data_IF_933308550868
#
_entry.id   IF_933308550868
#
_cell.length_a   1.000
_cell.length_b   1.000
_cell.length_c   1.000
_cell.angle_alpha   90.00
_cell.angle_beta   90.00
_cell.angle_gamma   90.00
#
_symmetry.space_group_name_H-M   'P 1'
#
loop_
_entity.id
_entity.type
_entity.pdbx_description
1 polymer ?
#
# COMPACT_ATOMS: atom_id res chain seq x y z
N UNK A 1 -23.45 -35.82 25.78
CA UNK A 1 -22.81 -34.63 26.44
C UNK A 1 -21.34 -34.29 26.07
N UNK A 2 -20.59 -35.04 25.96
CA UNK A 2 -18.97 -34.82 26.07
C UNK A 2 -18.88 -34.32 24.52
N UNK A 3 -19.57 -34.46 23.46
CA UNK A 3 -19.63 -33.78 22.06
C UNK A 3 -19.54 -32.10 22.36
N UNK A 4 -20.14 -31.91 22.77
CA UNK A 4 -20.17 -30.13 22.83
C UNK A 4 -19.29 -29.44 23.86
N UNK A 5 -18.15 -29.94 24.39
CA UNK A 5 -17.42 -29.47 25.11
C UNK A 5 -15.90 -29.47 24.25
N UNK A 6 -15.80 -30.85 23.16
CA UNK A 6 -14.83 -30.58 22.37
C UNK A 6 -15.02 -29.60 21.20
N UNK A 7 -16.44 -28.82 20.76
CA UNK A 7 -16.62 -28.43 19.85
C UNK A 7 -16.31 -26.38 20.59
N UNK A 8 -16.57 -26.53 21.84
CA UNK A 8 -16.08 -25.24 22.79
C UNK A 8 -14.54 -24.96 22.56
N UNK A 9 -13.85 -26.24 23.30
CA UNK A 9 -12.52 -26.33 23.23
C UNK A 9 -11.96 -26.03 21.70
N UNK A 10 -12.21 -26.46 20.32
CA UNK A 10 -12.04 -25.94 19.28
C UNK A 10 -11.99 -24.77 18.92
N UNK A 11 -13.35 -24.18 18.99
CA UNK A 11 -13.58 -23.15 18.94
C UNK A 11 -12.66 -21.75 19.74
N UNK A 12 -12.32 -22.34 20.56
CA UNK A 12 -11.66 -21.10 21.73
C UNK A 12 -9.90 -21.39 21.57
N UNK A 13 -9.61 -22.37 20.72
CA UNK A 13 -8.61 -22.55 20.14
C UNK A 13 -8.00 -22.23 18.79
N UNK A 14 -9.59 -21.74 18.04
CA UNK A 14 -8.84 -21.12 16.78
C UNK A 14 -8.65 -19.65 17.02
N UNK A 15 -9.64 -19.38 17.57
CA UNK A 15 -9.74 -17.63 18.08
C UNK A 15 -8.16 -17.47 18.94
N UNK A 16 -8.13 -18.21 19.24
CA UNK A 16 -6.56 -17.87 19.94
C UNK A 16 -5.43 -17.90 19.15
N UNK A 17 -5.09 -19.14 17.72
CA UNK A 17 -4.20 -18.73 16.77
C UNK A 17 -4.40 -17.70 16.14
N UNK A 18 -5.77 -16.91 15.41
CA UNK A 18 -5.98 -15.80 15.23
C UNK A 18 -5.04 -14.41 15.55
N UNK A 19 -5.50 -14.32 16.76
CA UNK A 19 -4.49 -13.45 17.87
C UNK A 19 -3.29 -13.37 18.14
N UNK A 20 -2.36 -14.57 17.55
CA UNK A 20 -1.17 -14.73 17.72
C UNK A 20 -0.33 -14.29 16.51
N UNK A 21 -1.21 -14.00 15.72
CA UNK A 21 -0.37 -13.70 13.75
C UNK A 21 -0.53 -12.08 13.96
N UNK A 22 -1.64 -11.76 14.73
CA UNK A 22 -1.53 -10.32 14.83
C UNK A 22 -0.78 -9.53 15.68
N UNK A 23 0.33 -10.03 16.24
CA UNK A 23 1.74 -10.08 17.04
C UNK A 23 2.88 -9.90 15.64
N UNK A 24 2.30 -9.52 14.65
CA UNK A 24 3.82 -9.37 13.90
C UNK A 24 4.00 -7.90 13.95
N UNK A 25 5.48 -8.05 14.28
CA UNK A 25 6.54 -6.93 14.48
C UNK A 25 6.51 -5.60 14.04
N UNK A 26 5.82 -4.93 15.07
CA UNK A 26 5.76 -3.25 14.90
C UNK A 26 7.49 -2.65 15.31
N UNK A 27 7.87 -3.33 14.39
CA UNK A 27 9.54 -2.50 13.85
C UNK A 27 8.96 -1.46 12.87
N UNK A 28 8.71 -0.01 13.11
CA UNK A 28 8.48 1.30 12.95
C UNK A 28 9.18 0.95 11.33
N UNK A 29 7.58 0.82 10.08
CA UNK A 29 7.76 1.34 9.22
C UNK A 29 6.75 1.51 8.46
N UNK A 30 6.32 2.08 6.85
CA UNK A 30 5.51 2.01 6.10
C UNK A 30 5.19 1.14 5.65
N UNK A 31 3.56 0.88 5.59
CA UNK A 31 2.55 -0.27 5.02
C UNK A 31 2.49 -0.09 3.88
N UNK A 32 2.99 -0.98 2.90
CA UNK A 32 2.43 -0.62 1.51
C UNK A 32 1.55 -2.02 1.12
N UNK A 33 0.33 -1.69 1.06
CA UNK A 33 -0.51 -3.10 0.59
C UNK A 33 0.03 -3.86 -1.24
N UNK A 34 -0.58 -4.28 -1.52
CA UNK A 34 -0.40 -4.55 -2.90
C UNK A 34 -1.45 -3.88 -4.14
N UNK A 35 -0.85 -4.17 -5.09
CA UNK A 35 -1.75 -2.98 -5.83
C UNK A 35 -3.03 -3.51 -6.17
N UNK A 36 -3.31 -5.07 -5.87
CA UNK A 36 -5.25 -5.33 -5.89
C UNK A 36 -5.74 -5.07 -4.55
N UNK A 37 -4.82 -4.98 -3.61
CA UNK A 37 -5.27 -4.22 -2.40
C UNK A 37 -5.64 -3.04 -2.09
N UNK A 38 -4.47 -2.13 -2.93
CA UNK A 38 -4.75 -0.63 -3.17
C UNK A 38 -6.15 -0.38 -4.16
N UNK A 39 -6.49 -1.41 -5.26
CA UNK A 39 -7.27 -1.09 -6.04
C UNK A 39 -8.57 -1.27 -5.43
N UNK A 40 -9.04 -2.42 -4.63
CA UNK A 40 -9.92 -2.50 -3.96
C UNK A 40 -9.96 -1.56 -2.95
N UNK A 41 -9.35 -1.09 -2.08
CA UNK A 41 -9.52 0.03 -0.93
C UNK A 41 -9.70 1.08 -1.42
N UNK A 42 -9.56 1.70 -2.81
CA UNK A 42 -9.76 3.10 -3.66
C UNK A 42 -11.17 2.99 -4.21
N UNK A 43 -11.87 1.44 -5.16
CA UNK A 43 -12.53 1.37 -5.19
C UNK A 43 -14.10 1.22 -4.19
N UNK A 44 -13.84 0.33 -3.21
CA UNK A 44 -14.44 0.82 -1.99
C UNK A 44 -14.61 1.98 -1.47
N UNK A 45 -13.80 2.69 -1.39
CA UNK A 45 -13.55 4.26 -0.62
C UNK A 45 -14.11 5.46 -1.79
N UNK A 46 -15.03 4.92 -3.20
CA UNK A 46 -15.51 5.34 -4.39
C UNK A 46 -14.75 6.31 -5.01
N UNK A 47 -13.25 5.78 -5.17
CA UNK A 47 -12.58 6.30 -6.25
C UNK A 47 -13.01 5.69 -7.52
N UNK A 48 -12.17 6.39 -9.06
CA UNK A 48 -12.17 5.77 -10.23
C UNK A 48 -11.21 5.65 -10.45
N UNK A 49 -10.78 4.33 -10.15
CA UNK A 49 -8.92 2.96 -10.49
C UNK A 49 -9.14 2.76 -11.63
N UNK A 50 -8.25 3.64 -12.33
CA UNK A 50 -7.26 2.65 -13.76
C UNK A 50 -5.81 2.17 -13.20
N UNK A 51 -6.04 0.65 -13.71
CA UNK A 51 -4.53 0.19 -13.61
C UNK A 51 -4.12 -0.41 -15.02
N UNK A 52 -2.88 0.07 -14.78
CA UNK A 52 -2.23 -0.43 -16.31
C UNK A 52 -1.00 -1.03 -16.15
N UNK A 53 -0.75 -2.13 -17.00
CA UNK A 53 0.57 -3.13 -16.70
C UNK A 53 1.31 -2.98 -18.50
N UNK A 54 2.48 -2.47 -17.94
CA UNK A 54 3.31 -2.37 -18.92
C UNK A 54 3.92 -3.97 -19.21
N UNK A 55 3.15 -4.91 -19.72
CA UNK A 55 3.94 -6.15 -20.43
C UNK A 55 4.41 -6.31 -21.05
N UNK A 56 5.05 -5.48 -22.00
CA UNK A 56 6.48 -5.46 -22.93
C UNK A 56 7.46 -5.35 -22.49
N UNK A 57 7.56 -4.55 -21.41
CA UNK A 57 9.07 -3.97 -21.41
C UNK A 57 9.36 -4.31 -19.61
N UNK A 58 8.93 -4.27 -18.75
CA UNK A 58 9.67 -4.41 -17.26
C UNK A 58 8.71 -5.16 -16.28
N UNK A 59 7.25 -5.18 -16.90
CA UNK A 59 6.33 -5.78 -15.56
C UNK A 59 6.00 -4.66 -14.72
N UNK A 60 6.34 -3.29 -15.13
CA UNK A 60 5.60 -2.27 -14.14
C UNK A 60 4.10 -1.83 -14.21
N UNK A 61 3.59 -1.81 -13.05
CA UNK A 61 2.30 -1.44 -12.47
C UNK A 61 2.13 0.27 -12.17
N UNK A 62 1.09 0.77 -12.74
CA UNK A 62 0.98 1.75 -12.63
C UNK A 62 -0.74 1.91 -12.49
N UNK A 63 -0.79 2.08 -11.33
CA UNK A 63 -2.10 2.66 -10.64
C UNK A 63 -2.70 4.09 -10.40
N UNK A 64 -3.55 4.57 -11.16
CA UNK A 64 -4.27 6.18 -10.70
C UNK A 64 -6.02 6.14 -10.38
N UNK A 65 -5.95 6.77 -9.52
CA UNK A 65 -7.34 6.84 -8.95
C UNK A 65 -7.84 8.20 -8.44
N UNK A 66 -9.14 8.61 -9.07
CA UNK A 66 -9.72 9.57 -8.48
C UNK A 66 -11.19 9.64 -7.98
N UNK A 67 -11.33 10.77 -7.22
CA UNK A 67 -12.60 11.26 -6.68
C UNK A 67 -12.46 12.44 -6.08
N UNK A 68 -13.29 13.04 -6.69
CA UNK A 68 -13.81 14.56 -6.88
C UNK A 68 -12.49 15.53 -7.15
N UNK A 69 -12.03 16.00 -5.94
CA UNK A 69 -10.35 16.75 -5.67
C UNK A 69 -9.52 15.83 -5.67
N UNK A 70 -10.03 14.62 -5.07
CA UNK A 70 -8.74 13.76 -4.63
C UNK A 70 -7.92 12.51 -5.56
N UNK A 71 -7.04 12.64 -5.66
CA UNK A 71 -6.23 11.53 -6.28
C UNK A 71 -4.93 11.04 -6.00
N UNK A 72 -4.60 9.52 -6.19
CA UNK A 72 -3.17 9.02 -5.87
C UNK A 72 -2.63 8.22 -7.43
N UNK A 73 -1.56 8.44 -7.38
CA UNK A 73 -0.82 7.76 -9.02
C UNK A 73 0.36 6.80 -8.10
N UNK A 74 -0.18 5.40 -8.41
CA UNK A 74 1.27 4.66 -7.90
C UNK A 74 2.28 3.69 -8.72
N UNK A 75 2.82 3.77 -8.55
CA UNK A 75 4.25 3.14 -9.43
C UNK A 75 4.76 1.82 -8.77
N UNK A 76 4.60 0.49 -8.97
CA UNK A 76 5.33 -0.52 -8.88
C UNK A 76 6.76 -0.55 -10.00
N UNK A 77 7.69 -0.61 -9.56
CA UNK A 77 8.82 -0.62 -10.57
C UNK A 77 9.92 -1.96 -10.60
N UNK A 78 10.55 -2.14 -11.87
CA UNK A 78 11.27 -3.59 -11.72
C UNK A 78 12.50 -2.71 -10.83
N UNK A 79 12.98 -1.88 -10.98
CA UNK A 79 14.45 -1.46 -10.40
C UNK A 79 14.33 0.27 -10.08
N UNK A 80 15.64 0.69 -9.20
CA UNK A 80 15.96 1.74 -8.73
C UNK A 80 16.18 2.74 -9.46
N UNK A 81 16.61 2.53 -11.23
CA UNK A 81 16.49 3.62 -11.92
C UNK A 81 14.77 4.27 -12.61
N UNK A 82 14.37 3.14 -12.94
CA UNK A 82 13.33 3.19 -13.15
C UNK A 82 12.89 4.52 -12.18
N UNK A 83 12.40 4.92 -10.85
CA UNK A 83 12.15 5.16 -9.46
C UNK A 83 12.46 6.79 -10.07
N UNK A 84 14.03 6.89 -10.16
CA UNK A 84 14.17 8.42 -10.50
C UNK A 84 13.43 8.88 -11.53
N UNK A 85 13.24 8.03 -12.46
CA UNK A 85 12.69 8.59 -14.25
C UNK A 85 11.20 9.18 -13.32
N UNK A 86 9.95 8.16 -13.20
CA UNK A 86 8.89 8.67 -12.51
C UNK A 86 8.94 9.74 -11.42
N UNK A 87 9.88 9.40 -10.34
CA UNK A 87 10.36 10.67 -9.40
C UNK A 87 9.92 12.11 -10.05
N UNK A 88 11.03 12.09 -10.90
CA UNK A 88 11.16 13.20 -11.96
C UNK A 88 10.20 14.08 -12.77
N UNK A 89 9.16 12.82 -13.19
CA UNK A 89 7.91 13.07 -13.70
C UNK A 89 6.77 13.57 -12.88
N UNK A 90 6.29 13.25 -11.38
CA UNK A 90 5.44 13.19 -11.23
C UNK A 90 5.83 14.71 -10.56
N UNK A 91 7.07 14.67 -10.16
CA UNK A 91 7.36 16.71 -9.72
C UNK A 91 7.62 17.41 -10.56
N UNK A 92 7.59 17.24 -12.13
CA UNK A 92 7.00 18.03 -13.13
C UNK A 92 5.65 17.88 -13.35
N UNK A 93 4.41 17.39 -13.21
CA UNK A 93 3.38 17.29 -13.12
C UNK A 93 2.47 17.69 -12.47
N UNK A 94 2.96 17.67 -10.77
CA UNK A 94 2.31 18.01 -9.43
C UNK A 94 3.31 18.87 -8.60
N UNK A 95 3.59 20.01 -9.58
CA UNK A 95 4.14 21.19 -8.88
C UNK A 95 3.68 21.47 -7.64
N UNK A 96 2.42 21.19 -7.10
CA UNK A 96 1.73 22.20 -6.34
C UNK A 96 1.51 20.81 -4.99
N UNK A 97 2.15 20.04 -4.99
CA UNK A 97 1.97 18.46 -3.85
C UNK A 97 3.02 17.84 -3.27
N UNK A 98 3.63 18.14 -2.09
CA UNK A 98 3.97 18.40 -1.19
C UNK A 98 4.51 17.15 -0.92
N UNK A 99 4.10 15.55 -1.60
CA UNK A 99 4.94 14.77 -0.84
C UNK A 99 5.03 13.99 -2.33
N UNK A 100 5.92 13.55 -2.50
CA UNK A 100 6.24 12.73 -3.48
C UNK A 100 6.89 11.81 -2.94
N UNK A 101 6.61 10.34 -2.47
CA UNK A 101 7.28 9.13 -2.19
C UNK A 101 8.24 8.04 -2.90
N UNK A 102 9.36 8.40 -2.96
CA UNK A 102 10.02 7.03 -3.58
C UNK A 102 10.86 6.19 -3.17
N UNK A 103 10.26 4.68 -2.61
CA UNK A 103 11.34 3.65 -2.03
C UNK A 103 12.14 2.99 -3.01
N UNK A 104 13.07 2.52 -3.02
CA UNK A 104 14.43 2.11 -3.81
C UNK A 104 14.97 0.76 -3.11
N UNK A 105 14.68 -0.39 -3.73
CA UNK A 105 15.42 -1.84 -3.44
C UNK A 105 14.91 -2.08 -2.20
N UNK A 106 13.86 -1.92 -1.63
CA UNK A 106 12.73 -2.39 -0.32
C UNK A 106 13.10 -3.77 -0.50
N UNK A 107 13.34 -4.58 0.38
CA UNK A 107 13.44 -5.81 0.57
C UNK A 107 12.07 -6.35 0.47
N UNK A 108 11.11 -5.72 1.25
CA UNK A 108 9.78 -6.34 1.26
C UNK A 108 9.13 -5.66 0.09
N UNK A 109 8.72 -4.44 -0.29
CA UNK A 109 8.31 -3.32 -1.06
C UNK A 109 8.84 -3.34 -2.67
N UNK A 110 10.26 -3.98 -2.94
CA UNK A 110 11.09 -4.08 -3.94
C UNK A 110 11.22 -1.64 -4.04
N UNK A 111 10.89 -1.22 -5.51
CA UNK A 111 10.37 -0.41 -5.83
C UNK A 111 9.39 0.24 -6.10
N UNK A 112 8.99 1.57 -4.90
CA UNK A 112 7.88 2.64 -5.40
C UNK A 112 7.50 3.78 -5.62
N UNK A 113 7.31 4.20 -6.83
CA UNK A 113 6.74 6.05 -6.96
C UNK A 113 5.80 6.01 -6.65
N UNK A 114 5.23 6.97 -5.90
CA UNK A 114 3.67 7.62 -5.81
C UNK A 114 3.48 9.36 -4.95
N UNK A 115 2.37 9.69 -5.63
CA UNK A 115 1.73 10.96 -4.89
C UNK A 115 0.67 11.03 -4.71
N UNK A 116 -0.10 11.23 -4.14
CA UNK A 116 -1.75 11.68 -3.61
C UNK A 116 -1.77 12.99 -2.71
N UNK A 117 -3.41 12.89 -3.00
CA UNK A 117 -3.63 13.42 -1.43
C UNK A 117 -4.11 12.84 -0.24
N UNK A 118 -3.67 13.28 0.80
CA UNK A 118 -3.64 12.72 2.29
C UNK A 118 -5.01 11.31 2.04
N UNK A 119 -5.84 11.73 1.57
CA UNK A 119 -6.93 11.14 1.84
C UNK A 119 -7.52 9.66 1.04
N UNK A 120 -6.69 10.48 -0.14
CA UNK A 120 -6.88 9.16 -1.14
C UNK A 120 -5.06 8.44 -0.83
N UNK A 121 -4.17 8.61 -0.13
CA UNK A 121 -3.08 7.59 0.01
C UNK A 121 -3.32 7.06 1.26
N UNK A 122 -4.43 7.34 2.38
CA UNK A 122 -5.58 6.79 3.58
C UNK A 122 -6.13 5.89 3.25
N UNK A 123 -7.11 6.32 1.96
CA UNK A 123 -7.98 5.63 1.29
C UNK A 123 -7.71 4.01 0.80
N UNK A 124 -6.23 4.09 -0.01
CA UNK A 124 -5.35 2.95 -0.44
C UNK A 124 -4.86 2.41 0.82
N UNK A 125 -5.09 2.58 2.11
CA UNK A 125 -4.46 1.57 2.48
C UNK A 125 -3.25 1.86 3.06
N UNK A 126 -2.52 2.78 2.47
CA UNK A 126 -0.91 3.13 2.73
C UNK A 126 -1.16 3.38 4.43
N UNK A 127 0.15 3.12 5.21
CA UNK A 127 -0.17 3.19 6.78
C UNK A 127 1.38 3.86 6.62
N UNK A 128 1.29 4.91 7.10
CA UNK A 128 2.85 5.62 7.30
C UNK A 128 2.85 5.54 9.08
N UNK A 129 3.97 4.40 9.58
CA UNK A 129 3.81 4.49 10.79
C UNK A 129 4.63 5.39 11.13
N UNK A 130 4.27 6.62 12.08
CA UNK A 130 5.65 7.43 12.32
C UNK A 130 6.74 7.42 12.98
N UNK A 131 7.54 7.57 12.23
CA UNK A 131 9.03 7.18 12.82
C UNK A 131 9.12 8.25 13.75
N UNK A 132 8.58 8.38 15.33
CA UNK A 132 9.02 9.12 15.74
C UNK A 132 10.55 9.68 15.79
N UNK A 133 11.16 10.53 15.11
CA UNK A 133 12.51 11.09 15.07
C UNK A 133 12.89 11.71 16.15
N UNK A 134 13.28 10.64 17.39
CA UNK A 134 14.09 11.10 18.54
C UNK A 134 15.16 12.34 17.90
N UNK A 135 14.56 13.55 18.14
CA UNK A 135 15.52 14.62 18.39
C UNK A 135 16.46 14.29 19.21
#
# INVERSE_FOLDING_TARGET
MKKIFVSLFASILLVLTFTLCACGDDKGGTYYPTYDEIQTNLENGGYTVTVTFDLEDKGEIHLSATKDKEYIEFYWLDNAVDCDYFYNLLEAIHTDYNSIVKIENDEKFGNIVYCGTENAVHAAGIKVVDVKVKV
#
